data_IF_537117393498
#
_entry.id   IF_537117393498
#
_cell.length_a   1.000
_cell.length_b   1.000
_cell.length_c   1.000
_cell.angle_alpha   90.00
_cell.angle_beta   90.00
_cell.angle_gamma   90.00
#
_symmetry.space_group_name_H-M   'P 1'
#
loop_
_entity.id
_entity.type
_entity.pdbx_description
1 polymer ?
#
# COMPACT_ATOMS: atom_id res chain seq x y z
N UNK A 1 19.29 8.59 -8.87
CA UNK A 1 18.52 8.60 -7.31
C UNK A 1 18.37 7.60 -6.77
N UNK A 2 18.72 7.06 -5.58
CA UNK A 2 18.35 5.87 -4.90
C UNK A 2 16.63 5.55 -4.79
N UNK A 3 16.33 4.41 -5.39
CA UNK A 3 14.90 4.15 -5.34
C UNK A 3 14.50 3.42 -3.63
N UNK A 4 13.85 3.99 -3.52
CA UNK A 4 13.29 3.14 -1.98
C UNK A 4 12.00 2.37 -2.20
N UNK A 5 11.91 1.36 -1.25
CA UNK A 5 11.05 0.54 -1.30
C UNK A 5 10.00 0.51 0.05
N UNK A 6 8.46 0.71 -0.19
CA UNK A 6 7.49 0.74 0.88
C UNK A 6 7.20 -0.88 0.51
N UNK A 7 7.28 -1.23 1.80
CA UNK A 7 6.70 -2.68 2.17
C UNK A 7 5.52 -2.85 2.51
N UNK A 8 4.22 -3.55 2.09
CA UNK A 8 3.05 -4.12 2.34
C UNK A 8 3.04 -4.83 3.60
N UNK A 9 2.82 -5.18 5.19
CA UNK A 9 3.16 -5.78 5.53
C UNK A 9 1.61 -6.02 6.09
N UNK A 10 1.06 -7.38 6.21
CA UNK A 10 -0.14 -8.10 7.02
C UNK A 10 0.09 -8.14 8.63
N UNK A 11 0.75 -7.85 9.05
CA UNK A 11 1.32 -8.32 10.84
C UNK A 11 2.61 -7.09 11.23
N UNK A 12 2.56 -7.49 12.35
CA UNK A 12 3.59 -7.08 13.10
C UNK A 12 4.98 -7.27 12.65
N UNK A 13 5.16 -8.78 12.69
CA UNK A 13 6.06 -9.59 12.36
C UNK A 13 6.14 -9.42 10.86
N UNK A 14 5.48 -9.12 10.05
CA UNK A 14 6.12 -8.61 8.48
C UNK A 14 6.52 -7.31 8.25
N UNK A 15 6.22 -6.31 9.29
CA UNK A 15 6.68 -5.14 9.68
C UNK A 15 8.19 -5.34 10.38
N UNK A 16 8.46 -5.74 11.06
CA UNK A 16 9.76 -6.32 12.00
C UNK A 16 10.34 -7.00 10.21
N UNK A 17 10.04 -7.77 9.50
CA UNK A 17 10.81 -8.32 8.39
C UNK A 17 11.13 -7.64 7.24
N UNK A 18 10.05 -6.44 6.88
CA UNK A 18 10.47 -5.14 6.25
C UNK A 18 11.65 -4.31 6.50
N UNK A 19 11.85 -3.98 7.64
CA UNK A 19 12.60 -3.23 8.20
C UNK A 19 14.12 -4.19 8.75
N UNK A 20 14.21 -5.16 8.96
CA UNK A 20 15.45 -5.93 8.79
C UNK A 20 15.65 -6.27 7.28
N UNK A 21 14.84 -6.40 6.45
CA UNK A 21 15.05 -5.86 4.42
C UNK A 21 15.85 -4.92 4.32
N UNK A 22 15.62 -3.65 4.97
CA UNK A 22 15.95 -2.52 4.49
C UNK A 22 15.08 -1.85 3.85
N UNK A 23 13.76 -1.44 3.99
CA UNK A 23 12.74 -1.01 3.70
C UNK A 23 12.42 0.10 4.15
N UNK A 24 12.40 1.24 3.21
CA UNK A 24 12.63 3.02 3.75
C UNK A 24 11.04 2.78 4.20
N UNK A 25 10.08 2.17 4.58
CA UNK A 25 8.69 1.98 5.33
C UNK A 25 7.61 1.30 5.17
N UNK A 26 7.11 1.13 6.49
CA UNK A 26 5.75 -0.17 5.85
C UNK A 26 4.89 0.86 5.59
N UNK A 27 3.64 0.00 4.27
CA UNK A 27 2.33 -0.02 4.89
C UNK A 27 1.42 -0.92 5.74
N UNK A 28 1.02 -1.11 6.68
CA UNK A 28 1.01 -1.41 7.42
C UNK A 28 -1.05 -1.90 6.91
N UNK A 29 -1.39 -3.09 6.44
CA UNK A 29 -2.64 -3.68 6.71
C UNK A 29 -2.96 -5.28 7.28
N UNK A 30 -4.39 -5.30 6.66
CA UNK A 30 -5.12 -6.97 6.79
C UNK A 30 -5.42 -7.59 5.48
N UNK A 31 -5.96 -8.61 5.70
CA UNK A 31 -6.40 -9.13 4.52
C UNK A 31 -5.63 -8.82 2.88
N UNK A 32 -4.79 -8.92 2.85
CA UNK A 32 -3.91 -8.63 1.60
C UNK A 32 -4.74 -9.47 0.56
N UNK A 33 -5.12 -10.70 0.88
CA UNK A 33 -6.11 -11.79 -0.52
C UNK A 33 -7.26 -10.57 -0.95
N UNK A 34 -7.28 -9.86 -0.36
CA UNK A 34 -8.80 -8.77 -0.02
C UNK A 34 -7.76 -7.89 -1.07
N UNK A 35 -6.94 -7.47 -0.98
CA UNK A 35 -6.51 -6.10 -1.40
C UNK A 35 -5.89 -5.43 0.05
N UNK A 36 -6.05 -5.68 0.76
CA UNK A 36 -5.69 -5.02 2.44
C UNK A 36 -6.80 -4.47 2.69
N UNK A 37 -7.11 -4.39 4.23
CA UNK A 37 -8.07 -3.36 5.15
C UNK A 37 -6.94 -2.98 5.84
N UNK A 38 -7.94 -2.16 6.68
CA UNK A 38 -7.81 -1.21 8.14
C UNK A 38 -7.24 -2.19 9.38
N UNK A 39 -5.73 -2.34 9.64
CA UNK A 39 -5.43 -3.59 10.67
C UNK A 39 -6.09 -3.36 12.04
N UNK A 40 -6.26 -4.24 12.60
CA UNK A 40 -6.80 -3.94 14.23
C UNK A 40 -6.24 -3.05 14.80
N UNK A 41 -6.71 -2.22 15.68
CA UNK A 41 -5.89 -2.00 17.34
C UNK A 41 -4.47 -2.00 17.74
N UNK A 42 -4.93 -3.69 17.81
CA UNK A 42 -3.43 -4.27 18.12
C UNK A 42 -2.06 -4.17 17.39
N UNK A 43 -2.73 -4.27 15.96
CA UNK A 43 -1.77 -4.44 15.12
C UNK A 43 -0.69 -3.56 15.12
N UNK A 44 -1.28 -1.93 14.92
CA UNK A 44 -0.99 -1.22 14.88
C UNK A 44 -0.21 -0.79 15.88
N UNK A 45 -0.65 -0.66 17.36
CA UNK A 45 -0.28 -0.73 18.53
C UNK A 45 0.74 -1.43 18.32
N UNK A 46 1.06 -2.78 18.15
CA UNK A 46 2.28 -3.57 18.57
C UNK A 46 3.43 -3.16 17.17
N UNK A 47 3.37 -2.86 16.13
CA UNK A 47 3.63 -2.41 15.27
C UNK A 47 4.41 -1.52 15.36
N UNK A 48 3.70 -0.08 16.18
CA UNK A 48 4.66 0.94 16.06
C UNK A 48 5.80 1.14 17.54
N UNK A 49 5.36 0.19 18.24
CA UNK A 49 6.89 -0.13 19.16
C UNK A 49 7.68 -0.63 18.80
N UNK A 50 7.52 -1.86 17.74
CA UNK A 50 8.35 -2.64 17.45
C UNK A 50 9.44 -2.67 15.96
N UNK A 51 8.66 -1.44 15.56
CA UNK A 51 9.57 -1.39 13.93
C UNK A 51 10.25 0.83 14.45
N UNK A 52 11.19 1.16 13.86
CA UNK A 52 11.34 2.51 14.17
C UNK A 52 11.48 3.10 12.27
N UNK A 53 11.10 2.55 11.60
CA UNK A 53 10.98 3.13 10.11
C UNK A 53 9.29 3.65 10.45
N UNK A 54 9.05 4.49 9.19
CA UNK A 54 7.81 4.85 9.26
C UNK A 54 6.92 3.84 9.49
N UNK A 55 5.45 4.40 9.66
CA UNK A 55 4.37 3.34 10.00
C UNK A 55 3.11 3.89 9.05
N UNK A 56 2.78 3.89 7.92
CA UNK A 56 1.70 3.90 7.20
C UNK A 56 0.57 2.97 7.45
N UNK A 57 -0.75 3.23 8.10
CA UNK A 57 -1.82 2.47 7.87
C UNK A 57 -2.65 2.54 7.06
N UNK A 58 -3.29 1.57 6.30
CA UNK A 58 -4.33 1.44 5.27
C UNK A 58 -5.76 2.19 6.23
N UNK A 59 -6.28 2.47 5.22
CA UNK A 59 -7.41 2.92 6.23
C UNK A 59 -8.64 2.95 4.92
N UNK A 60 -8.65 0.91 4.75
CA UNK A 60 -10.14 0.83 4.66
C UNK A 60 -10.84 -0.10 5.02
N UNK A 61 -12.03 0.43 5.06
CA UNK A 61 -13.43 -0.78 6.47
C UNK A 61 -13.51 -1.91 5.68
N UNK A 62 -13.39 -2.27 4.62
CA UNK A 62 -14.01 -3.21 3.53
C UNK A 62 -13.11 -3.83 2.80
N UNK A 63 -13.39 -4.92 2.31
CA UNK A 63 -12.83 -5.00 0.73
C UNK A 63 -13.46 -5.05 -0.22
N UNK A 64 -13.95 -5.10 -1.62
CA UNK A 64 -14.78 -4.86 -2.62
C UNK A 64 -13.92 -3.41 -3.23
N UNK A 65 -15.12 -2.47 -3.88
CA UNK A 65 -14.85 -1.06 -4.34
C UNK A 65 -14.75 -0.08 -3.41
N UNK A 66 -14.49 1.13 -3.84
CA UNK A 66 -14.43 2.30 -3.10
C UNK A 66 -15.03 3.04 -2.84
N UNK A 67 -16.55 3.04 -3.44
CA UNK A 67 -17.33 3.22 -2.30
C UNK A 67 -18.38 3.35 -0.84
N UNK A 68 -18.01 4.08 -0.19
CA UNK A 68 -18.48 3.73 0.98
C UNK A 68 -19.65 4.53 1.40
N UNK A 69 -20.46 3.76 1.99
CA UNK A 69 -21.74 4.34 3.19
C UNK A 69 -21.35 5.34 3.67
N UNK A 70 -22.09 6.25 4.95
CA UNK A 70 -21.96 7.32 5.42
C UNK A 70 -20.92 6.41 6.83
N UNK A 71 -21.75 5.06 7.61
CA UNK A 71 -21.15 4.30 8.27
C UNK A 71 -19.87 4.18 8.06
N UNK A 72 -19.46 3.81 6.48
CA UNK A 72 -17.96 3.38 6.26
C UNK A 72 -17.42 4.56 6.58
N UNK A 73 -17.80 5.53 5.90
CA UNK A 73 -16.67 6.93 5.72
C UNK A 73 -16.81 7.37 7.82
N UNK A 74 -17.49 7.09 8.53
CA UNK A 74 -17.20 7.58 9.70
C UNK A 74 -16.14 6.42 10.44
N UNK A 75 -16.18 5.17 10.12
CA UNK A 75 -15.17 4.33 10.37
C UNK A 75 -13.80 4.58 10.17
N UNK A 76 -13.34 4.97 9.05
CA UNK A 76 -12.74 5.91 8.26
C UNK A 76 -11.92 6.78 9.44
N UNK A 77 -13.00 7.47 9.64
CA UNK A 77 -12.52 8.74 10.45
C UNK A 77 -12.00 8.32 11.81
N UNK A 78 -12.60 7.48 12.73
CA UNK A 78 -12.33 6.98 13.43
C UNK A 78 -10.60 6.09 14.00
N UNK A 79 -10.74 5.49 12.65
CA UNK A 79 -9.28 4.72 12.36
C UNK A 79 -8.28 5.91 12.48
N UNK A 80 -8.69 6.58 11.54
CA UNK A 80 -7.17 8.11 11.32
C UNK A 80 -7.05 8.91 12.84
N UNK A 81 -8.19 8.95 13.48
CA UNK A 81 -8.66 9.64 15.23
C UNK A 81 -7.47 8.76 15.64
N UNK A 82 -7.39 7.30 15.47
CA UNK A 82 -7.04 6.56 16.43
C UNK A 82 -5.38 6.58 15.85
N UNK A 83 -5.00 6.71 14.21
CA UNK A 83 -3.57 6.97 13.70
C UNK A 83 -2.95 7.85 14.47
N UNK A 84 -3.39 9.28 14.62
CA UNK A 84 -2.92 10.08 15.01
C UNK A 84 -2.65 10.11 16.35
N UNK A 85 -3.74 9.46 17.22
CA UNK A 85 -3.08 9.53 19.01
C UNK A 85 -2.61 8.37 19.18
N UNK A 86 -2.12 7.35 17.96
CA UNK A 86 -0.90 6.37 18.04
C UNK A 86 0.12 6.64 17.63
N UNK A 87 0.73 8.15 17.11
CA UNK A 87 1.69 8.81 16.54
C UNK A 87 2.43 7.98 15.29
N UNK A 88 1.19 7.41 14.33
CA UNK A 88 1.87 7.00 13.07
C UNK A 88 2.14 8.28 11.85
N UNK A 89 3.09 7.88 11.15
CA UNK A 89 3.42 8.94 10.58
C UNK A 89 2.65 9.33 9.43
N UNK A 90 2.21 8.37 8.90
CA UNK A 90 1.63 8.81 7.81
C UNK A 90 -0.10 7.75 7.75
N UNK A 91 -0.99 8.01 6.16
CA UNK A 91 -1.99 6.91 6.51
C UNK A 91 -2.44 6.70 4.87
N UNK A 92 -3.00 6.00 4.40
CA UNK A 92 -3.08 5.61 3.05
C UNK A 92 -4.99 5.61 2.99
N UNK A 93 -5.59 6.19 1.90
CA UNK A 93 -6.57 6.24 2.06
C UNK A 93 -6.67 6.11 0.20
N UNK A 94 -8.54 6.24 -0.10
CA UNK A 94 -9.28 6.65 -1.35
C UNK A 94 -10.79 6.23 -1.29
N UNK A 95 -11.23 7.32 -1.25
CA UNK A 95 -12.89 6.83 -2.04
C UNK A 95 -13.39 7.60 -3.33
N UNK A 96 -14.15 6.62 -3.91
CA UNK A 96 -14.44 6.96 -4.72
C UNK A 96 -16.10 7.14 -5.18
N UNK A 97 -16.66 8.22 -5.60
CA UNK A 97 -18.02 8.15 -6.14
C UNK A 97 -18.39 7.01 -7.24
N UNK A 98 -19.91 6.79 -6.86
CA UNK A 98 -20.40 5.99 -8.17
C UNK A 98 -19.86 5.86 -9.71
N UNK A 99 -19.85 7.00 -10.22
CA UNK A 99 -19.01 7.35 -11.16
C UNK A 99 -17.92 7.29 -11.84
N UNK A 100 -17.51 6.56 -10.60
CA UNK A 100 -16.00 6.26 -10.30
C UNK A 100 -14.14 7.74 -10.27
N UNK A 101 -15.11 8.57 -10.44
CA UNK A 101 -14.88 9.77 -9.63
C UNK A 101 -14.12 9.95 -8.29
N UNK A 102 -13.03 10.97 -7.67
CA UNK A 102 -12.60 10.43 -6.39
C UNK A 102 -13.69 11.60 -6.27
N UNK A 103 -14.64 10.96 -4.56
CA UNK A 103 -14.59 12.14 -3.66
C UNK A 103 -14.26 13.11 -2.97
N UNK A 104 -14.10 14.03 -3.68
CA UNK A 104 -13.24 15.12 -3.00
C UNK A 104 -13.76 15.64 -1.72
N UNK A 105 -15.06 16.07 -1.72
CA UNK A 105 -15.09 16.36 -0.23
C UNK A 105 -14.92 15.51 1.11
N UNK A 106 -14.97 14.28 0.86
CA UNK A 106 -14.77 13.27 1.68
C UNK A 106 -13.36 12.91 1.74
N UNK A 107 -12.44 12.65 0.57
CA UNK A 107 -11.02 13.32 0.94
C UNK A 107 -10.63 14.26 1.62
N UNK A 108 -11.11 15.33 1.17
CA UNK A 108 -10.78 16.68 1.55
C UNK A 108 -10.98 16.76 3.32
N UNK A 109 -11.57 15.98 3.69
CA UNK A 109 -11.79 16.00 4.94
C UNK A 109 -10.94 15.24 5.76
N UNK A 110 -10.20 14.48 5.44
CA UNK A 110 -9.58 13.12 6.18
C UNK A 110 -8.42 13.76 5.75
N UNK A 111 -7.86 14.38 4.39
CA UNK A 111 -6.98 14.54 4.05
C UNK A 111 -6.48 15.98 5.19
N UNK A 112 -7.20 16.79 5.82
CA UNK A 112 -6.92 18.25 6.34
C UNK A 112 -6.37 17.61 7.80
N UNK A 113 -7.83 16.13 7.95
CA UNK A 113 -7.42 16.17 9.64
C UNK A 113 -5.66 15.19 9.91
N UNK A 114 -5.17 14.55 8.43
CA UNK A 114 -3.97 13.95 8.86
C UNK A 114 -3.04 14.63 8.64
N UNK A 115 -2.71 16.04 7.60
CA UNK A 115 -2.20 16.85 7.56
C UNK A 115 -2.28 18.18 8.73
N UNK A 116 -3.10 18.51 9.87
CA UNK A 116 -3.15 19.38 10.80
C UNK A 116 -2.10 18.22 11.80
N UNK A 117 -2.25 16.65 11.29
CA UNK A 117 -1.47 16.16 12.92
C UNK A 117 0.04 15.97 12.25
N UNK A 118 0.26 16.50 10.59
CA UNK A 118 1.77 16.18 10.50
C UNK A 118 2.04 15.47 9.51
N UNK A 119 1.04 14.17 9.45
CA UNK A 119 0.99 12.91 8.75
C UNK A 119 1.36 13.04 7.15
N UNK A 120 1.70 11.88 6.81
CA UNK A 120 2.44 11.83 5.25
C UNK A 120 0.35 11.60 4.93
N UNK A 121 0.21 11.30 3.14
CA UNK A 121 -0.99 11.12 3.19
C UNK A 121 -0.77 10.29 1.26
N UNK A 122 -0.66 8.90 1.35
CA UNK A 122 -1.07 8.18 -0.03
C UNK A 122 -2.20 8.25 -0.41
N UNK A 123 -2.71 8.17 -1.41
CA UNK A 123 -4.23 8.12 -2.23
C UNK A 123 -3.70 6.41 -2.63
N UNK A 124 -4.53 5.71 -2.26
CA UNK A 124 -4.09 4.26 -2.73
C UNK A 124 -4.62 3.78 -3.75
N UNK A 125 -4.75 2.41 -4.11
CA UNK A 125 -5.27 1.36 -5.53
C UNK A 125 -6.55 1.81 -5.76
N UNK A 126 -7.26 2.74 -5.12
CA UNK A 126 -8.64 3.48 -6.02
C UNK A 126 -8.68 4.43 -6.57
N UNK A 127 -7.24 4.72 -7.28
CA UNK A 127 -6.92 5.64 -8.31
C UNK A 127 -6.80 4.51 -9.37
N UNK A 128 -6.73 3.33 -9.67
CA UNK A 128 -6.38 2.27 -10.33
C UNK A 128 -8.19 2.14 -11.06
N UNK A 129 -8.62 1.93 -9.95
CA UNK A 129 -10.12 2.31 -10.51
C UNK A 129 -10.82 3.40 -11.35
N UNK A 130 -10.37 4.53 -11.11
CA UNK A 130 -11.05 5.88 -11.77
C UNK A 130 -11.03 5.74 -12.79
N UNK A 131 -12.53 6.15 -13.21
CA UNK A 131 -12.89 6.79 -14.98
C UNK A 131 -11.93 7.07 -15.87
N UNK A 132 -11.11 8.57 -15.39
CA UNK A 132 -10.21 9.12 -15.67
C UNK A 132 -9.14 9.13 -14.53
N UNK A 133 -7.97 8.37 -14.91
CA UNK A 133 -7.11 8.58 -14.09
C UNK A 133 -6.04 9.80 -14.03
N UNK A 134 -6.02 10.70 -15.29
CA UNK A 134 -5.48 12.00 -15.36
C UNK A 134 -5.79 12.92 -14.85
N UNK A 135 -7.77 13.27 -14.90
CA UNK A 135 -7.96 13.88 -14.11
C UNK A 135 -8.06 13.28 -12.61
N UNK A 136 -8.51 12.32 -12.14
CA UNK A 136 -8.14 11.90 -10.89
C UNK A 136 -6.83 12.32 -10.03
N UNK A 137 -5.52 12.05 -10.97
CA UNK A 137 -4.03 12.67 -10.83
C UNK A 137 -4.32 14.00 -10.50
N UNK A 138 -4.60 15.23 -11.30
CA UNK A 138 -5.00 16.53 -10.40
C UNK A 138 -5.87 16.46 -9.51
N UNK A 139 -7.11 15.88 -9.28
CA UNK A 139 -7.71 15.82 -7.85
C UNK A 139 -6.46 15.57 -7.05
N UNK A 140 -6.22 14.26 -6.99
CA UNK A 140 -5.50 13.82 -5.99
C UNK A 140 -4.33 14.73 -5.76
N UNK A 141 -3.94 15.71 -6.74
CA UNK A 141 -2.20 16.86 -6.04
C UNK A 141 -3.34 17.98 -5.49
N UNK A 142 -4.54 18.57 -6.02
CA UNK A 142 -5.36 19.28 -5.50
C UNK A 142 -5.78 19.19 -4.18
N UNK A 143 -5.81 17.84 -4.08
CA UNK A 143 -6.14 17.40 -2.38
C UNK A 143 -5.62 17.87 -1.82
N UNK A 144 -4.06 17.41 -1.82
CA UNK A 144 -2.51 17.81 -1.14
C UNK A 144 -2.23 16.10 -0.53
N UNK A 145 -2.84 15.27 -1.22
CA UNK A 145 -1.90 14.28 -1.22
C UNK A 145 -0.14 14.09 -1.56
N UNK A 146 0.45 13.26 -0.85
CA UNK A 146 1.77 13.26 -1.04
C UNK A 146 1.86 12.16 -2.15
N UNK A 147 1.73 11.00 -2.42
CA UNK A 147 1.68 9.95 -2.86
C UNK A 147 0.16 9.82 -3.82
N UNK A 148 1.05 8.55 -4.80
CA UNK A 148 -0.43 8.23 -5.44
C UNK A 148 0.35 6.64 -5.34
N UNK A 149 -0.38 5.53 -5.06
CA UNK A 149 -0.04 4.32 -5.31
C UNK A 149 -1.13 3.36 -6.18
N UNK A 150 -0.26 3.15 -7.42
CA UNK A 150 -1.01 2.70 -8.60
C UNK A 150 -0.14 1.56 -9.54
N UNK A 151 -1.03 0.95 -10.02
CA UNK A 151 -0.74 -0.02 -10.81
C UNK A 151 -1.04 0.17 -12.40
N UNK A 152 -1.27 1.77 -12.75
CA UNK A 152 -1.35 1.75 -14.18
C UNK A 152 -2.62 1.88 -14.73
N UNK A 153 -3.68 1.16 -13.69
CA UNK A 153 -5.17 0.72 -13.93
C UNK A 153 -5.57 -0.86 -14.73
N UNK A 154 -4.06 -1.70 -14.37
CA UNK A 154 -3.66 -2.89 -14.97
C UNK A 154 -3.91 -4.10 -13.80
N UNK A 155 -3.89 -5.45 -13.55
CA UNK A 155 -3.14 -5.82 -12.28
C UNK A 155 -2.04 -5.96 -11.58
N UNK A 156 -1.56 -5.77 -12.70
CA UNK A 156 -0.01 -5.59 -12.25
C UNK A 156 0.83 -4.25 -12.70
N UNK A 157 1.71 -3.45 -12.24
CA UNK A 157 2.41 -2.64 -11.91
C UNK A 157 3.03 -2.94 -13.43
N UNK A 158 3.94 -3.81 -14.04
CA UNK A 158 4.38 -4.14 -15.03
C UNK A 158 3.79 -3.91 -16.48
N UNK A 159 2.76 -4.34 -16.34
CA UNK A 159 1.28 -4.46 -17.31
C UNK A 159 0.88 -2.84 -17.75
N UNK A 160 0.76 -1.82 -16.57
CA UNK A 160 0.29 -0.88 -16.40
C UNK A 160 1.68 0.34 -16.72
N UNK A 161 3.00 -0.24 -17.34
CA UNK A 161 4.08 0.46 -16.80
C UNK A 161 4.05 1.68 -17.87
N UNK A 162 3.75 1.60 -18.52
CA UNK A 162 3.10 2.98 -19.70
C UNK A 162 2.42 3.68 -19.52
N UNK A 163 1.19 3.55 -18.54
CA UNK A 163 0.05 4.61 -18.15
C UNK A 163 1.83 5.29 -16.76
N UNK A 164 1.49 4.49 -16.02
CA UNK A 164 2.64 4.88 -14.77
C UNK A 164 3.56 5.84 -14.97
N UNK A 165 4.52 5.36 -16.02
CA UNK A 165 5.18 6.05 -16.51
C UNK A 165 4.88 8.17 -17.50
N UNK A 166 3.58 7.83 -18.18
CA UNK A 166 2.76 9.36 -18.17
C UNK A 166 2.35 10.42 -17.11
N UNK A 167 2.30 9.01 -16.52
CA UNK A 167 1.39 9.47 -14.55
C UNK A 167 2.77 10.38 -14.32
N UNK A 168 3.64 9.77 -14.30
CA UNK A 168 5.12 10.25 -13.85
C UNK A 168 5.68 11.37 -14.00
N UNK A 169 5.17 11.88 -15.55
CA UNK A 169 5.58 12.59 -16.56
C UNK A 169 4.56 14.01 -16.03
N UNK A 170 3.48 13.53 -15.73
CA UNK A 170 2.54 14.62 -16.16
C UNK A 170 2.52 15.35 -14.57
N UNK A 171 2.69 14.23 -13.65
CA UNK A 171 2.80 14.58 -12.18
C UNK A 171 4.18 15.85 -12.02
N UNK A 172 4.73 15.75 -12.48
CA UNK A 172 5.97 16.79 -13.16
C UNK A 172 6.61 17.25 -11.52
N UNK A 173 6.86 16.05 -10.61
CA UNK A 173 7.14 16.17 -9.43
C UNK A 173 6.62 16.97 -8.49
N UNK A 174 5.32 17.54 -8.74
CA UNK A 174 3.86 17.87 -8.00
C UNK A 174 3.50 16.77 -6.93
N UNK A 175 3.86 15.80 -6.88
CA UNK A 175 3.03 14.46 -6.40
C UNK A 175 3.87 13.20 -6.73
N UNK A 176 4.37 12.10 -5.82
CA UNK A 176 5.01 11.51 -5.78
C UNK A 176 4.30 10.06 -6.74
N UNK A 177 4.70 9.14 -7.83
CA UNK A 177 3.58 8.27 -8.25
C UNK A 177 4.75 6.96 -7.90
N UNK A 178 3.93 6.11 -7.05
CA UNK A 178 4.91 5.02 -6.33
C UNK A 178 3.81 3.59 -7.02
N UNK A 179 4.39 2.80 -7.93
CA UNK A 179 4.04 1.63 -8.68
C UNK A 179 4.19 0.46 -7.70
N UNK A 180 2.77 -0.32 -7.74
CA UNK A 180 2.55 -1.29 -6.76
C UNK A 180 1.68 -2.25 -7.46
N UNK A 181 1.60 -3.59 -6.60
CA UNK A 181 0.97 -4.60 -7.70
C UNK A 181 1.66 -5.90 -8.53
N UNK A 182 2.32 -6.79 -7.86
CA UNK A 182 2.90 -7.57 -8.34
C UNK A 182 4.63 -7.45 -8.52
N UNK A 183 4.71 -6.11 -8.30
CA UNK A 183 6.21 -5.96 -7.48
C UNK A 183 7.40 -7.06 -7.40
N UNK A 184 8.37 -7.06 -7.53
CA UNK A 184 9.23 -8.07 -7.02
C UNK A 184 10.57 -8.16 -7.57
N UNK A 185 11.41 -9.03 -6.84
CA UNK A 185 12.96 -8.97 -7.38
C UNK A 185 13.25 -9.33 -9.16
N UNK A 186 12.47 -9.69 -9.73
CA UNK A 186 12.15 -10.35 -10.89
C UNK A 186 11.82 -9.31 -12.10
N UNK A 187 10.98 -8.18 -11.65
CA UNK A 187 10.57 -7.29 -12.31
C UNK A 187 10.59 -5.60 -12.00
N UNK A 188 11.44 -5.63 -11.32
CA UNK A 188 11.68 -4.39 -10.46
C UNK A 188 12.63 -3.72 -11.53
N UNK A 189 14.01 -4.12 -11.57
CA UNK A 189 14.77 -3.32 -12.61
C UNK A 189 14.17 -2.73 -13.40
N UNK A 190 13.16 -3.53 -14.61
CA UNK A 190 12.75 -3.51 -15.69
C UNK A 190 11.24 -2.11 -15.16
N UNK A 191 10.82 -1.76 -14.33
CA UNK A 191 9.67 -1.48 -14.04
C UNK A 191 10.44 -0.13 -13.94
N UNK A 192 11.08 0.09 -13.17
CA UNK A 192 12.15 1.19 -12.38
C UNK A 192 12.37 2.14 -13.54
N UNK A 193 13.21 1.39 -14.59
CA UNK A 193 13.95 1.83 -15.46
C UNK A 193 12.89 2.53 -16.62
N UNK A 194 12.40 1.50 -17.06
CA UNK A 194 10.87 2.02 -17.87
C UNK A 194 10.29 2.79 -17.22
N UNK A 195 9.78 3.51 -16.04
CA UNK A 195 8.86 4.52 -15.66
C UNK A 195 9.67 5.37 -15.27
N UNK A 196 10.53 5.28 -14.63
CA UNK A 196 11.31 6.47 -13.63
C UNK A 196 10.97 6.47 -12.48
N UNK A 197 10.15 5.60 -11.71
CA UNK A 197 9.92 5.55 -10.41
C UNK A 197 10.88 5.97 -9.47
N UNK A 198 10.40 6.55 -8.54
CA UNK A 198 12.19 6.44 -7.39
C UNK A 198 11.58 6.40 -6.65
N UNK A 199 9.90 5.45 -6.17
CA UNK A 199 9.45 5.11 -5.25
C UNK A 199 8.62 3.93 -5.47
N UNK A 200 8.89 2.51 -5.08
CA UNK A 200 8.21 1.44 -5.12
C UNK A 200 7.65 0.52 -4.13
N UNK A 201 6.41 0.10 -4.54
CA UNK A 201 5.73 -0.83 -3.12
C UNK A 201 5.30 -2.40 -3.35
N UNK A 202 6.01 -3.06 -2.19
CA UNK A 202 5.76 -4.45 -2.88
C UNK A 202 5.67 -5.11 -1.42
N UNK A 203 4.56 -6.20 -1.44
CA UNK A 203 4.61 -7.43 -0.24
C UNK A 203 6.07 -7.54 0.14
N UNK A 204 6.45 -8.02 -1.00
CA UNK A 204 8.03 -9.06 -0.68
C UNK A 204 7.51 -10.42 0.02
N UNK A 205 6.22 -10.90 -0.08
CA UNK A 205 5.75 -12.13 1.05
C UNK A 205 5.75 -13.49 0.10
N UNK A 206 6.36 -14.75 1.72
CA UNK A 206 6.74 -15.81 1.19
C UNK A 206 5.43 -16.38 1.65
N UNK A 207 5.50 -18.01 1.33
CA UNK A 207 4.40 -18.73 2.11
C UNK A 207 5.15 -19.67 3.13
N UNK A 208 4.76 -19.75 4.29
CA UNK A 208 5.32 -20.30 5.72
C UNK A 208 4.34 -21.29 6.43
N UNK A 209 4.82 -22.49 6.35
CA UNK A 209 4.17 -23.06 7.02
C UNK A 209 3.74 -23.24 8.58
N UNK A 210 2.41 -23.38 8.81
CA UNK A 210 2.64 -23.45 10.54
C UNK A 210 2.83 -23.99 10.96
N UNK A 211 3.49 -23.86 12.44
CA UNK A 211 3.62 -24.72 13.25
C UNK A 211 3.22 -25.59 14.17
N UNK A 212 1.54 -25.62 13.89
CA UNK A 212 0.96 -26.53 14.20
C UNK A 212 1.16 -27.67 13.96
N UNK A 213 1.27 -28.50 14.97
CA UNK A 213 1.52 -30.15 14.74
C UNK A 213 0.11 -30.73 14.44
N UNK A 214 -0.79 -30.79 15.15
CA UNK A 214 -2.11 -31.13 14.79
C UNK A 214 -2.94 -30.51 13.30
N UNK A 215 -3.05 -31.37 12.31
CA UNK A 215 -4.01 -30.53 10.89
C UNK A 215 -5.23 -31.24 10.97
N UNK A 216 -6.43 -30.66 10.85
CA UNK A 216 -7.54 -30.89 10.44
C UNK A 216 -7.82 -30.67 9.41
N UNK A 217 -7.52 -31.75 8.14
CA UNK A 217 -7.62 -31.29 6.49
C UNK A 217 -8.91 -31.40 6.16
N UNK A 218 -9.85 -32.20 6.78
CA UNK A 218 -11.48 -31.82 6.59
C UNK A 218 -12.45 -30.43 6.54
N UNK A 219 -12.09 -29.34 7.10
CA UNK A 219 -12.47 -28.30 7.23
C UNK A 219 -11.38 -27.15 6.37
N UNK A 220 -12.55 -26.46 6.11
CA UNK A 220 -11.56 -24.98 5.62
C UNK A 220 -12.65 -23.65 5.87
N UNK A 221 -12.07 -22.87 6.98
CA UNK A 221 -12.26 -21.88 7.49
C UNK A 221 -12.84 -20.54 6.97
N UNK A 222 -11.66 -19.97 5.88
CA UNK A 222 -11.81 -19.00 5.20
C UNK A 222 -12.45 -19.29 3.62
N UNK A 223 -11.61 -18.78 2.66
CA UNK A 223 -11.63 -19.02 1.24
C UNK A 223 -10.91 -20.24 0.95
N UNK A 224 -11.55 -21.02 0.25
CA UNK A 224 -11.17 -21.76 -0.87
C UNK A 224 -9.08 -21.77 -1.01
N UNK A 225 -8.37 -20.76 -1.27
CA UNK A 225 -7.25 -20.53 -2.02
C UNK A 225 -6.19 -21.07 -1.13
N UNK A 226 -6.35 -21.12 -0.18
CA UNK A 226 -5.03 -21.54 0.85
C UNK A 226 -5.35 -22.68 1.77
N UNK A 227 -4.26 -23.28 2.29
CA UNK A 227 -4.03 -24.66 2.73
C UNK A 227 -4.50 -23.44 4.58
N UNK A 228 -5.42 -23.87 5.72
CA UNK A 228 -5.57 -23.41 6.89
C UNK A 228 -4.03 -23.07 7.46
N UNK A 229 -3.05 -23.83 7.09
CA UNK A 229 -1.84 -24.16 7.88
C UNK A 229 -0.65 -23.60 6.81
N UNK A 230 -1.24 -22.28 6.05
CA UNK A 230 -0.31 -21.44 5.46
C UNK A 230 -0.73 -20.36 5.95
N UNK A 231 0.77 -19.71 6.55
CA UNK A 231 1.05 -18.48 6.50
C UNK A 231 1.34 -17.35 5.24
N UNK A 232 0.90 -16.17 5.28
CA UNK A 232 2.21 -15.52 4.64
C UNK A 232 2.57 -14.45 5.15
N UNK A 233 3.81 -14.64 5.03
CA UNK A 233 5.00 -13.56 6.11
C UNK A 233 5.47 -12.41 4.79
N UNK A 234 5.70 -10.93 4.94
CA UNK A 234 6.94 -10.75 4.32
C UNK A 234 8.55 -11.47 4.92
N UNK A 235 9.41 -11.02 3.76
CA UNK A 235 10.33 -11.95 3.87
C UNK A 235 11.54 -10.83 3.58
N UNK A 236 12.26 -10.77 4.67
CA UNK A 236 13.37 -10.06 4.73
C UNK A 236 14.45 -9.81 3.95
N UNK A 237 14.88 -11.16 3.22
CA UNK A 237 15.49 -11.82 2.02
C UNK A 237 15.37 -11.25 1.10
N UNK A 238 13.52 -11.07 0.50
CA UNK A 238 13.31 -10.61 -0.74
C UNK A 238 12.99 -8.79 -0.68
N UNK A 239 13.12 -8.58 0.73
CA UNK A 239 12.83 -7.20 0.78
C UNK A 239 14.18 -6.40 0.48
N UNK A 240 15.62 -7.14 1.06
CA UNK A 240 16.82 -6.91 0.18
C UNK A 240 17.14 -7.23 -0.94
N UNK A 241 16.68 -8.34 -1.43
CA UNK A 241 16.81 -8.68 -3.42
C UNK A 241 16.51 -7.26 -3.81
N UNK A 242 14.48 -7.36 -3.70
CA UNK A 242 13.90 -5.83 -4.67
C UNK A 242 14.82 -4.92 -4.59
N UNK A 243 15.25 -4.37 -3.19
CA UNK A 243 15.89 -3.15 -3.24
C UNK A 243 17.37 -3.57 -3.90
N UNK A 244 17.90 -4.30 -3.75
CA UNK A 244 19.63 -4.28 -4.97
C UNK A 244 18.95 -4.28 -6.28
N UNK A 245 17.68 -4.98 -6.72
CA UNK A 245 17.53 -5.19 -8.13
C UNK A 245 16.96 -3.80 -8.70
N UNK A 246 15.95 -3.49 -7.79
CA UNK A 246 15.97 -1.87 -7.99
C UNK A 246 16.87 -0.43 -8.30
N UNK A 247 18.04 -0.93 -6.93
CA UNK A 247 19.25 0.15 -7.59
C UNK A 247 20.76 -0.08 -8.00
N UNK A 248 20.32 -1.83 -8.92
CA UNK A 248 21.25 -2.03 -9.56
C UNK A 248 21.63 -1.37 -10.70
N UNK A 249 23.00 -0.84 -11.46
CA UNK A 249 22.91 -0.20 -12.80
C UNK A 249 22.34 -0.80 -14.00
N UNK A 250 21.79 -0.75 -14.65
CA UNK A 250 21.89 -1.48 -16.01
C UNK A 250 23.08 -1.08 -16.67
N UNK A 251 23.61 -1.98 -17.08
CA UNK A 251 25.24 -1.85 -18.12
C UNK A 251 25.01 -1.14 -19.16
N UNK A 252 25.52 -0.08 -19.61
CA UNK A 252 25.01 0.92 -20.60
C UNK A 252 24.96 0.55 -21.76
#
# INVERSE_FOLDING_TARGET
MKISLEVCANSAQSAIAAEAGGASRVELCENLHEGGTTPSYGQIKIARQLVKIPLHILLRPRAGDFLYSDNEYEIIKADLEYCIQAGCEAVVIGILNADGTVDKPRCAQLIQMAKKAGMYVTFHRAFDLCADMFQALEDVIALGCDCILTSGGKTTAIEGASKIAQLIQKAAGRISIMPGGGVSEYNVADLVHFTGATRIHSSARVRRQSAMIYKNTHIIVGSSFNDEYDLDETSAERVKNIIYKANEQQPA
#
